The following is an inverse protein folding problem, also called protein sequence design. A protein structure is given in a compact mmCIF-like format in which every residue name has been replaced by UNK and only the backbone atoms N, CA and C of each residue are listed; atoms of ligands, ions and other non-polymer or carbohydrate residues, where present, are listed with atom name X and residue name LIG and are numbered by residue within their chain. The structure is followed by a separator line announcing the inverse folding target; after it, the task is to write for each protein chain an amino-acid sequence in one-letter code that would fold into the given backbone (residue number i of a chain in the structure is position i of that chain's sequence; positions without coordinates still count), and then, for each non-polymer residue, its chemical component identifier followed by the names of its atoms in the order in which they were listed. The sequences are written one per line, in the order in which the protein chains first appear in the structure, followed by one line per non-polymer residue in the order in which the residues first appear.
data_IF_168714437819
#
_entry.id   IF_168714437819
#
_cell.length_a   1.000
_cell.length_b   1.000
_cell.length_c   1.000
_cell.angle_alpha   90.00
_cell.angle_beta   90.00
_cell.angle_gamma   90.00
#
_symmetry.space_group_name_H-M   'P 1'
#
loop_
_entity.id
_entity.type
_entity.pdbx_description
1 polymer ?
#
# COMPACT_ATOMS: atom_id res chain seq x y z
N UNK A 1 -14.62 -19.70 -19.80
CA UNK A 1 -14.50 -18.37 -18.92
C UNK A 1 -14.97 -18.26 -17.20
N UNK A 2 -13.62 -19.02 -16.48
CA UNK A 2 -13.68 -18.81 -15.13
C UNK A 2 -13.97 -17.16 -14.16
N UNK A 3 -15.14 -16.72 -14.40
CA UNK A 3 -15.47 -15.98 -14.38
C UNK A 3 -14.99 -14.89 -13.20
N UNK A 4 -13.73 -13.89 -12.98
CA UNK A 4 -13.64 -12.90 -11.71
C UNK A 4 -15.05 -12.87 -10.91
N UNK A 5 -15.24 -13.32 -10.18
CA UNK A 5 -16.12 -13.19 -9.27
C UNK A 5 -16.10 -11.50 -8.61
N UNK A 6 -17.18 -10.90 -9.43
CA UNK A 6 -17.50 -9.52 -8.71
C UNK A 6 -17.73 -9.69 -7.27
N UNK A 7 -18.13 -10.37 -6.88
CA UNK A 7 -17.84 -10.15 -5.06
C UNK A 7 -16.80 -10.00 -4.31
N UNK A 8 -15.65 -10.56 -5.37
CA UNK A 8 -14.44 -10.15 -4.82
C UNK A 8 -13.78 -8.23 -4.48
N UNK A 9 -14.71 -7.86 -4.92
CA UNK A 9 -14.65 -6.63 -5.01
C UNK A 9 -15.07 -5.90 -3.65
N UNK A 10 -16.44 -6.77 -2.96
CA UNK A 10 -16.55 -6.16 -1.51
C UNK A 10 -16.08 -6.67 -0.56
N UNK A 11 -15.38 -8.21 -1.09
CA UNK A 11 -14.45 -9.02 -0.08
C UNK A 11 -12.90 -7.96 0.27
N UNK A 12 -12.76 -7.56 -1.20
CA UNK A 12 -11.45 -6.37 -0.99
C UNK A 12 -11.46 -5.48 0.00
N UNK A 13 -12.88 -4.74 -0.28
CA UNK A 13 -13.57 -3.48 0.62
C UNK A 13 -13.26 -3.86 1.50
N UNK A 14 -13.68 -4.73 2.58
CA UNK A 14 -14.46 -5.34 3.70
C UNK A 14 -12.46 -5.77 4.31
N UNK A 15 -11.57 -6.61 3.49
CA UNK A 15 -10.24 -6.79 4.00
C UNK A 15 -9.79 -5.25 4.51
N UNK A 16 -9.76 -4.14 3.67
CA UNK A 16 -8.94 -2.91 3.51
C UNK A 16 -9.77 -2.02 4.48
N UNK A 17 -11.26 -2.63 4.60
CA UNK A 17 -11.71 -1.77 6.45
C UNK A 17 -11.00 -2.34 7.39
N UNK A 18 -11.80 -4.05 7.50
CA UNK A 18 -10.98 -4.44 8.58
C UNK A 18 -9.06 -4.19 8.94
N UNK A 19 -8.55 -3.61 7.77
CA UNK A 19 -7.01 -3.43 7.80
C UNK A 19 -6.76 -2.29 8.53
N UNK A 20 -7.62 -0.81 7.92
CA UNK A 20 -7.49 0.42 8.04
C UNK A 20 -7.81 0.40 9.97
N UNK A 21 -8.70 -0.66 10.26
CA UNK A 21 -9.52 -0.27 11.64
C UNK A 21 -8.46 -1.10 12.62
N UNK A 22 -7.51 -2.31 12.08
CA UNK A 22 -6.76 -2.74 12.79
C UNK A 22 -5.53 -1.77 13.16
N UNK A 23 -5.05 -1.11 12.24
CA UNK A 23 -3.88 -0.41 12.26
C UNK A 23 -4.63 0.83 12.93
N UNK A 24 -5.24 1.35 13.13
CA UNK A 24 -5.84 2.45 14.38
C UNK A 24 -6.11 2.03 15.62
N UNK A 25 -6.35 0.57 15.85
CA UNK A 25 -6.46 0.02 17.08
C UNK A 25 -5.08 -0.13 17.76
N UNK A 26 -4.15 -0.37 16.84
CA UNK A 26 -2.73 -1.10 16.88
C UNK A 26 -1.70 0.40 17.09
N UNK A 27 -2.04 1.71 16.92
CA UNK A 27 -1.69 3.11 16.82
C UNK A 27 -2.51 3.13 17.96
N UNK A 28 -3.50 3.24 19.00
CA UNK A 28 -3.89 3.35 20.03
C UNK A 28 -3.65 2.35 21.43
N UNK A 29 -2.83 1.42 20.98
CA UNK A 29 -2.56 0.46 21.76
C UNK A 29 -0.86 0.46 21.96
N UNK A 30 -0.25 1.55 21.14
CA UNK A 30 1.23 1.58 21.12
C UNK A 30 2.25 1.83 21.99
N UNK A 31 1.57 2.49 22.79
CA UNK A 31 2.22 2.85 23.96
C UNK A 31 2.52 1.94 25.00
N UNK A 32 1.37 1.89 25.72
CA UNK A 32 1.14 0.48 26.39
C UNK A 32 1.57 -0.84 25.47
N UNK A 33 1.67 -1.07 24.46
CA UNK A 33 2.20 -2.11 24.04
C UNK A 33 3.97 -2.30 24.16
N UNK A 34 4.56 -1.28 24.05
CA UNK A 34 5.90 -0.87 24.25
C UNK A 34 6.28 -0.79 25.75
N UNK A 35 5.28 0.00 26.40
CA UNK A 35 5.89 -0.30 28.12
C UNK A 35 5.56 -1.97 28.57
N UNK A 36 4.92 -2.57 28.34
CA UNK A 36 4.39 -4.00 28.43
C UNK A 36 5.85 -4.98 27.47
N UNK A 37 6.07 -4.62 26.55
CA UNK A 37 7.17 -5.31 25.92
C UNK A 37 8.80 -4.78 26.83
N UNK A 38 9.15 -3.88 27.34
CA UNK A 38 9.69 -3.24 28.21
C UNK A 38 9.87 -4.04 29.60
N UNK A 39 8.79 -4.33 29.93
CA UNK A 39 8.48 -5.13 31.46
C UNK A 39 9.20 -6.44 31.02
N UNK A 40 8.82 -7.15 30.11
CA UNK A 40 9.01 -8.70 29.15
C UNK A 40 10.13 -9.09 28.89
N UNK A 41 10.72 -7.67 28.26
CA UNK A 41 12.62 -7.73 28.28
C UNK A 41 12.99 -7.80 29.27
N UNK A 42 12.50 -6.81 30.86
CA UNK A 42 12.84 -7.02 32.05
C UNK A 42 13.15 -8.57 32.43
N UNK A 43 11.69 -8.87 32.01
CA UNK A 43 12.38 -10.76 32.56
C UNK A 43 12.81 -11.56 32.28
N UNK A 44 13.27 -11.40 31.22
CA UNK A 44 14.17 -11.90 30.19
C UNK A 44 15.72 -11.91 30.60
N UNK A 45 16.14 -10.35 30.92
CA UNK A 45 17.66 -9.74 31.12
C UNK A 45 17.30 -10.27 32.41
N UNK A 46 16.59 -10.47 33.24
CA UNK A 46 16.92 -10.89 34.90
C UNK A 46 16.13 -12.06 35.17
N UNK A 47 16.14 -12.97 34.68
CA UNK A 47 14.95 -14.30 35.16
C UNK A 47 15.03 -14.28 36.50
N UNK A 48 14.08 -14.26 37.22
CA UNK A 48 13.37 -14.33 38.82
C UNK A 48 13.66 -15.75 38.72
N UNK A 49 14.87 -16.00 39.48
CA UNK A 49 15.20 -17.27 39.96
C UNK A 49 14.08 -17.88 41.20
N UNK A 50 13.44 -18.88 40.71
CA UNK A 50 12.49 -19.48 42.01
C UNK A 50 13.73 -19.40 43.32
N UNK A 51 13.93 -18.57 44.26
CA UNK A 51 14.33 -18.60 45.24
C UNK A 51 14.10 -19.64 46.38
N UNK A 52 13.92 -21.29 46.61
CA UNK A 52 13.26 -21.86 47.73
C UNK A 52 14.09 -20.71 48.82
N UNK A 53 13.14 -20.20 49.31
CA UNK A 53 13.50 -19.81 50.76
C UNK A 53 13.25 -18.23 50.81
N UNK A 54 12.28 -17.54 51.67
CA UNK A 54 12.06 -16.39 52.35
C UNK A 54 12.99 -15.88 52.88
N UNK A 55 14.48 -14.79 51.84
CA UNK A 55 14.89 -13.68 52.45
C UNK A 55 14.25 -12.93 52.42
N UNK A 56 14.22 -12.38 53.69
CA UNK A 56 13.76 -10.57 54.05
C UNK A 56 14.67 -9.91 53.09
N UNK A 57 13.99 -9.04 52.74
CA UNK A 57 14.63 -7.83 51.64
C UNK A 57 15.11 -8.07 50.65
N UNK A 58 14.96 -9.38 49.87
CA UNK A 58 15.38 -9.69 48.69
C UNK A 58 14.36 -9.44 47.86
N UNK A 59 12.98 -9.18 47.86
CA UNK A 59 12.03 -8.44 47.12
C UNK A 59 12.67 -7.02 46.86
N UNK A 60 12.96 -6.22 47.56
CA UNK A 60 13.28 -4.88 47.45
C UNK A 60 14.65 -5.13 46.64
N UNK A 61 15.43 -5.83 47.32
CA UNK A 61 17.18 -5.41 46.50
C UNK A 61 16.62 -5.96 44.24
N UNK A 62 15.69 -7.02 44.53
CA UNK A 62 15.30 -7.31 42.99
C UNK A 62 14.68 -5.88 41.99
N UNK A 63 13.80 -5.46 42.71
CA UNK A 63 12.98 -4.47 42.62
C UNK A 63 14.06 -2.74 42.14
N UNK A 64 15.03 -2.90 43.22
CA UNK A 64 16.18 -2.02 42.83
C UNK A 64 17.04 -1.95 41.19
N UNK A 65 17.57 -3.46 41.92
CA UNK A 65 17.90 -3.91 40.27
C UNK A 65 17.29 -3.84 38.88
N UNK A 66 16.06 -4.22 38.80
CA UNK A 66 15.09 -4.03 37.75
C UNK A 66 14.93 -2.34 37.22
N UNK A 67 14.94 -1.55 38.33
CA UNK A 67 14.90 -0.12 38.10
C UNK A 67 16.05 0.54 37.24
N UNK A 68 17.22 0.19 38.57
CA UNK A 68 18.46 0.45 37.38
C UNK A 68 18.54 -0.03 35.80
N UNK A 69 17.86 -1.71 35.32
CA UNK A 69 17.97 -1.86 34.57
C UNK A 69 16.99 -1.19 33.41
N UNK A 70 16.09 -1.25 34.04
CA UNK A 70 14.93 -0.21 33.11
C UNK A 70 15.78 1.26 32.18
N UNK A 71 16.07 1.97 33.45
CA UNK A 71 17.02 3.16 32.74
C UNK A 71 18.13 2.65 31.98
N UNK A 72 19.04 2.02 32.33
CA UNK A 72 20.16 1.38 31.15
C UNK A 72 19.25 1.02 29.66
N UNK A 73 18.02 0.19 29.71
CA UNK A 73 17.67 -0.19 28.96
C UNK A 73 16.87 0.76 27.72
N UNK A 74 16.20 2.32 28.50
CA UNK A 74 15.57 3.51 27.38
C UNK A 74 17.07 4.22 27.08
N UNK A 75 18.05 3.93 27.89
CA UNK A 75 19.37 4.64 27.70
C UNK A 75 19.84 4.43 26.48
N UNK A 76 19.33 2.52 26.03
CA UNK A 76 20.01 2.25 24.67
C UNK A 76 21.29 1.34 25.00
N UNK A 77 21.75 1.64 26.23
CA UNK A 77 23.28 0.66 26.81
C UNK A 77 23.20 -1.17 26.53
N UNK A 78 21.68 -1.49 26.43
CA UNK A 78 21.54 -3.00 26.50
C UNK A 78 21.05 -3.56 25.07
N UNK A 79 21.75 -2.52 24.00
CA UNK A 79 20.97 -2.68 22.92
C UNK A 79 21.33 -4.22 21.90
N UNK A 80 22.73 -4.39 22.24
CA UNK A 80 23.70 -5.39 21.49
C UNK A 80 23.75 -6.82 22.36
N UNK A 81 23.27 -7.18 23.49
CA UNK A 81 23.12 -8.06 24.45
C UNK A 81 22.01 -9.32 24.03
N UNK A 82 22.28 -10.19 23.86
CA UNK A 82 21.54 -11.36 23.06
C UNK A 82 20.29 -11.66 24.09
N UNK A 83 19.12 -11.83 23.57
CA UNK A 83 17.97 -12.55 24.62
C UNK A 83 17.27 -13.50 23.59
N UNK A 84 16.60 -14.81 23.80
CA UNK A 84 16.09 -15.86 23.73
C UNK A 84 14.60 -15.26 23.50
N UNK A 85 14.04 -15.22 22.49
CA UNK A 85 12.71 -14.55 22.56
C UNK A 85 11.85 -15.27 21.57
N UNK A 86 10.78 -15.99 22.12
CA UNK A 86 9.65 -17.02 21.49
C UNK A 86 9.01 -15.99 20.33
N UNK A 87 9.53 -16.84 19.29
CA UNK A 87 8.95 -16.35 17.40
C UNK A 87 7.55 -16.93 17.10
N UNK A 88 7.14 -16.82 17.03
CA UNK A 88 5.97 -17.67 16.25
C UNK A 88 5.95 -17.65 14.23
N UNK A 89 6.42 -19.07 14.59
CA UNK A 89 7.27 -19.00 13.07
C UNK A 89 5.70 -19.64 12.21
N UNK A 90 5.64 -19.32 11.25
CA UNK A 90 4.79 -20.08 10.35
C UNK A 90 5.54 -20.41 8.83
N UNK A 91 5.55 -22.07 8.84
CA UNK A 91 6.02 -22.54 8.28
C UNK A 91 5.00 -22.68 6.98
N UNK A 92 5.23 -22.61 5.94
CA UNK A 92 4.89 -23.21 4.80
C UNK A 92 4.92 -24.34 4.83
N UNK A 93 4.49 -25.74 4.99
CA UNK A 93 4.97 -26.84 4.99
C UNK A 93 4.88 -27.50 2.86
N UNK A 94 6.72 -27.51 3.12
CA UNK A 94 7.12 -28.07 1.46
C UNK A 94 6.70 -29.42 1.80
N UNK A 95 5.93 -30.02 0.41
CA UNK A 95 5.59 -31.72 0.82
C UNK A 95 6.60 -31.75 -0.78
N UNK A 96 7.53 -32.56 -0.49
CA UNK A 96 8.27 -33.32 -1.48
C UNK A 96 7.60 -34.77 -2.53
N UNK A 97 6.89 -34.58 -3.07
CA UNK A 97 6.05 -35.53 -4.19
C UNK A 97 7.02 -36.17 -4.68
N UNK A 98 6.73 -37.44 -4.45
CA UNK A 98 7.57 -38.29 -5.84
C UNK A 98 6.98 -39.10 -6.70
N UNK A 99 7.10 -38.76 -7.81
CA UNK A 99 6.27 -38.93 -8.97
C UNK A 99 7.33 -39.90 -9.77
N UNK A 100 6.60 -41.40 -10.94
CA UNK A 100 7.52 -42.29 -11.44
C UNK A 100 8.64 -41.55 -12.65
N UNK A 101 8.92 -39.65 -13.00
CA UNK A 101 9.48 -39.09 -13.85
C UNK A 101 10.67 -38.51 -12.99
N UNK A 102 10.93 -38.46 -12.16
CA UNK A 102 11.76 -37.76 -11.73
C UNK A 102 11.19 -37.39 -10.43
N UNK A 103 12.38 -35.98 -9.51
CA UNK A 103 11.77 -35.57 -8.66
C UNK A 103 11.57 -34.14 -8.99
N UNK A 104 9.94 -33.62 -8.81
CA UNK A 104 9.30 -32.12 -9.25
C UNK A 104 9.57 -31.72 -7.82
N UNK A 105 10.08 -30.10 -7.79
CA UNK A 105 9.51 -29.49 -7.04
C UNK A 105 7.81 -28.87 -7.37
N UNK A 106 7.28 -29.33 -6.64
CA UNK A 106 5.60 -28.70 -6.88
C UNK A 106 5.79 -27.81 -5.37
N UNK A 107 5.58 -26.91 -5.93
CA UNK A 107 5.40 -25.92 -4.82
C UNK A 107 3.96 -25.63 -4.62
N UNK A 108 3.38 -26.51 -3.31
CA UNK A 108 1.88 -26.25 -3.38
C UNK A 108 1.68 -24.91 -2.93
N UNK A 109 1.07 -24.01 -3.65
CA UNK A 109 0.83 -22.85 -3.20
C UNK A 109 -1.06 -22.96 -3.05
N UNK A 110 -1.19 -23.07 -2.05
CA UNK A 110 -2.78 -23.92 -2.02
C UNK A 110 -3.19 -23.04 -0.83
N UNK A 111 -3.84 -21.85 -0.88
CA UNK A 111 -3.74 -20.88 -0.59
C UNK A 111 -5.54 -21.28 0.18
N UNK A 112 -5.71 -21.17 1.47
CA UNK A 112 -6.83 -21.26 2.11
C UNK A 112 -7.43 -22.55 3.49
N UNK A 113 -7.12 -23.42 3.15
CA UNK A 113 -7.73 -24.70 3.59
C UNK A 113 -6.93 -25.71 4.56
N UNK A 114 -5.89 -26.01 4.23
CA UNK A 114 -4.54 -26.50 5.12
C UNK A 114 -3.85 -25.70 6.08
N UNK A 115 -3.74 -24.59 5.69
CA UNK A 115 -2.71 -23.38 6.25
C UNK A 115 -3.01 -23.38 8.10
N UNK A 116 -4.73 -24.03 8.11
CA UNK A 116 -5.12 -23.55 9.35
C UNK A 116 -5.17 -24.53 10.27
N UNK A 117 -5.29 -26.12 9.77
CA UNK A 117 -5.08 -27.27 10.51
C UNK A 117 -3.38 -27.55 11.50
N UNK A 118 -2.71 -26.46 10.75
CA UNK A 118 -1.05 -26.65 11.65
C UNK A 118 -0.83 -25.50 12.86
N UNK A 119 -1.17 -25.77 13.98
CA UNK A 119 -0.74 -24.91 14.72
C UNK A 119 0.66 -24.02 14.67
N UNK A 120 0.65 -22.58 14.94
CA UNK A 120 2.07 -22.10 14.70
C UNK A 120 3.04 -22.78 15.81
N UNK A 121 4.28 -23.14 15.12
CA UNK A 121 4.94 -23.41 16.10
C UNK A 121 5.59 -22.43 16.80
N UNK A 122 5.81 -22.52 18.43
CA UNK A 122 6.81 -21.43 18.55
C UNK A 122 8.18 -21.54 18.67
N UNK A 123 8.86 -20.99 17.96
CA UNK A 123 10.22 -21.19 18.06
C UNK A 123 11.15 -20.20 19.09
N UNK A 124 12.25 -20.32 19.29
CA UNK A 124 13.03 -20.15 20.25
C UNK A 124 14.06 -19.44 19.40
N UNK A 125 14.32 -17.95 18.83
CA UNK A 125 15.10 -17.31 18.68
C UNK A 125 16.16 -16.73 19.32
N UNK A 126 17.62 -16.56 18.85
CA UNK A 126 18.51 -15.60 20.06
C UNK A 126 18.35 -14.20 19.03
N UNK A 127 18.05 -13.21 19.62
CA UNK A 127 17.78 -11.69 18.93
C UNK A 127 18.63 -11.08 20.01
N UNK A 128 19.07 -9.70 19.37
CA UNK A 128 19.39 -8.49 20.07
C UNK A 128 18.57 -7.91 20.90
N UNK A 129 18.32 -7.19 22.21
CA UNK A 129 17.34 -6.43 22.68
C UNK A 129 16.90 -5.27 22.24
N UNK A 130 17.33 -4.83 20.86
CA UNK A 130 16.74 -3.94 20.18
C UNK A 130 16.11 -4.16 19.53
N UNK A 131 16.09 -5.61 18.69
CA UNK A 131 15.09 -6.76 18.00
C UNK A 131 13.94 -7.59 19.07
N UNK A 132 14.70 -7.56 20.06
CA UNK A 132 13.42 -8.47 20.94
C UNK A 132 12.52 -6.72 21.36
N UNK A 133 13.15 -5.88 21.60
CA UNK A 133 12.00 -5.24 22.23
C UNK A 133 11.17 -4.87 20.82
N UNK A 134 11.32 -4.64 19.90
CA UNK A 134 10.20 -4.85 18.33
C UNK A 134 9.35 -5.72 18.41
N UNK A 135 9.83 -6.90 18.21
CA UNK A 135 9.20 -8.09 18.31
C UNK A 135 8.31 -8.68 19.63
N UNK A 136 8.42 -8.10 20.86
CA UNK A 136 8.23 -8.21 21.93
C UNK A 136 6.33 -6.94 21.83
N UNK A 137 6.83 -5.83 21.60
CA UNK A 137 5.98 -4.72 21.25
C UNK A 137 5.21 -4.89 20.21
N UNK A 138 4.80 -6.02 19.44
CA UNK A 138 4.44 -6.02 18.38
C UNK A 138 3.62 -7.07 19.10
N UNK A 139 4.10 -8.54 19.72
CA UNK A 139 3.41 -9.92 20.50
C UNK A 139 2.29 -8.54 21.29
N UNK A 140 2.75 -8.17 22.25
CA UNK A 140 1.56 -7.33 22.98
C UNK A 140 0.55 -6.43 22.53
N UNK A 141 0.69 -5.84 21.54
CA UNK A 141 0.20 -4.51 20.53
C UNK A 141 -0.68 -5.65 20.40
N UNK A 142 -0.56 -7.35 19.62
CA UNK A 142 -1.80 -7.70 18.92
C UNK A 142 -2.46 -8.51 20.18
N UNK A 143 -2.06 -8.42 21.30
CA UNK A 143 -2.56 -9.76 22.40
C UNK A 143 -3.42 -8.13 22.99
N UNK A 144 -3.40 -6.95 22.83
CA UNK A 144 -4.28 -5.72 23.37
C UNK A 144 -5.45 -5.86 22.62
N UNK A 145 -5.24 -5.98 21.59
CA UNK A 145 -6.61 -5.92 20.46
C UNK A 145 -7.72 -6.74 20.63
N UNK A 146 -8.98 -6.40 20.64
CA UNK A 146 -10.22 -7.12 20.21
C UNK A 146 -10.35 -7.16 19.17
N UNK A 147 -9.91 -8.25 18.85
CA UNK A 147 -10.10 -8.62 17.78
C UNK A 147 -11.55 -9.18 16.88
N UNK A 148 -12.89 -9.45 17.56
CA UNK A 148 -13.85 -9.10 17.45
C UNK A 148 -14.61 -8.01 16.98
N UNK A 149 -14.04 -6.94 18.20
CA UNK A 149 -14.28 -5.27 17.81
C UNK A 149 -13.88 -5.27 16.87
N UNK A 150 -12.84 -5.39 16.41
CA UNK A 150 -11.67 -4.99 15.17
C UNK A 150 -13.04 -5.18 13.83
N UNK A 151 -12.73 -6.67 13.75
CA UNK A 151 -13.90 -7.42 12.46
C UNK A 151 -15.44 -6.57 12.33
N UNK A 152 -16.13 -6.41 13.75
CA UNK A 152 -17.56 -5.32 14.00
C UNK A 152 -17.30 -4.53 13.12
N UNK A 153 -16.39 -3.50 13.72
CA UNK A 153 -16.14 -2.21 12.97
C UNK A 153 -15.93 -1.78 11.94
N UNK A 154 -14.94 -3.02 11.23
CA UNK A 154 -14.13 -3.16 9.96
C UNK A 154 -15.75 -3.35 8.76
N UNK A 155 -16.45 -3.99 9.55
CA UNK A 155 -17.74 -4.45 8.83
C UNK A 155 -18.61 -3.33 8.53
N UNK A 156 -18.72 -2.51 9.58
CA UNK A 156 -19.56 -1.51 10.04
C UNK A 156 -19.13 -0.31 8.94
N UNK A 157 -18.00 -0.18 9.15
CA UNK A 157 -17.44 1.01 8.08
C UNK A 157 -17.70 0.66 6.51
N UNK A 158 -17.41 -0.73 6.46
CA UNK A 158 -17.63 -0.96 4.89
C UNK A 158 -18.62 -0.86 4.54
N UNK A 159 -19.71 -1.41 5.24
CA UNK A 159 -21.06 -0.80 4.84
C UNK A 159 -21.80 0.10 4.84
N UNK A 160 -21.41 0.95 5.92
CA UNK A 160 -21.94 2.64 6.34
C UNK A 160 -21.11 3.44 5.36
N UNK A 161 -19.68 3.20 5.04
CA UNK A 161 -19.14 4.49 4.24
C UNK A 161 -17.35 3.82 3.52
N UNK A 162 -17.65 2.47 3.05
CA UNK A 162 -17.62 1.93 1.83
C UNK A 162 -17.23 2.94 0.63
N UNK A 163 -16.54 2.91 -0.34
CA UNK A 163 -16.36 3.76 -1.32
C UNK A 163 -15.83 2.70 -2.31
N UNK A 164 -16.61 2.48 -3.49
CA UNK A 164 -15.92 1.42 -4.56
C UNK A 164 -15.52 1.95 -5.65
N UNK A 165 -14.48 2.31 -6.11
CA UNK A 165 -14.15 2.94 -7.40
C UNK A 165 -13.93 1.91 -8.63
N UNK A 166 -14.64 2.37 -9.46
CA UNK A 166 -14.66 0.86 -11.27
C UNK A 166 -13.95 2.00 -12.42
N UNK A 167 -12.90 1.94 -12.00
CA UNK A 167 -12.21 2.49 -13.55
C UNK A 167 -12.46 1.90 -14.89
N UNK A 168 -12.26 2.94 -16.12
CA UNK A 168 -12.69 1.99 -17.32
C UNK A 168 -13.77 1.37 -17.18
N UNK A 169 -14.75 1.86 -16.49
CA UNK A 169 -16.23 1.50 -16.77
C UNK A 169 -16.87 1.83 -18.51
N UNK A 170 -16.17 2.77 -19.35
CA UNK A 170 -16.65 2.62 -20.82
C UNK A 170 -16.10 1.33 -21.40
N UNK A 171 -15.16 0.47 -21.16
CA UNK A 171 -15.14 -0.73 -22.13
C UNK A 171 -15.77 -1.60 -21.69
N UNK A 172 -16.55 -1.68 -20.70
CA UNK A 172 -17.70 -2.86 -20.06
C UNK A 172 -19.02 -2.49 -21.15
N UNK A 173 -19.15 -0.98 -21.40
CA UNK A 173 -20.02 -0.61 -22.62
C UNK A 173 -19.71 -1.35 -24.01
N UNK A 174 -21.22 -1.98 -24.69
CA UNK A 174 -20.97 -2.10 -26.32
C UNK A 174 -22.68 -2.62 -26.27
N UNK A 175 -22.87 -2.82 -27.85
CA UNK A 175 -24.25 -2.86 -28.14
C UNK A 175 -23.86 -4.04 -28.87
N UNK A 176 -25.02 -5.13 -28.61
CA UNK A 176 -25.22 -6.54 -29.73
C UNK A 176 -25.45 -5.96 -31.01
N UNK A 177 -24.62 -5.46 -31.58
CA UNK A 177 -24.53 -5.52 -33.26
C UNK A 177 -23.68 -6.53 -33.89
N UNK A 178 -23.42 -8.07 -33.45
CA UNK A 178 -23.19 -8.70 -34.02
C UNK A 178 -23.27 -9.94 -33.47
N UNK A 179 -23.44 -10.99 -34.70
CA UNK A 179 -22.98 -12.16 -33.49
C UNK A 179 -21.46 -13.06 -33.86
N UNK A 180 -21.12 -12.66 -32.94
CA UNK A 180 -19.62 -12.60 -32.70
C UNK A 180 -19.96 -12.76 -31.17
N UNK A 181 -18.27 -13.03 -30.61
CA UNK A 181 -18.31 -13.36 -29.15
C UNK A 181 -18.63 -12.13 -28.52
N UNK A 182 -19.53 -11.29 -28.35
CA UNK A 182 -19.49 -10.17 -27.34
C UNK A 182 -20.76 -10.43 -26.17
N UNK A 183 -20.85 -11.87 -25.94
CA UNK A 183 -21.44 -12.53 -24.56
C UNK A 183 -20.65 -11.37 -23.48
N UNK A 184 -19.49 -11.01 -23.36
CA UNK A 184 -18.36 -11.13 -22.54
C UNK A 184 -18.32 -9.70 -21.86
N UNK A 185 -19.14 -8.41 -22.51
CA UNK A 185 -18.98 -7.54 -22.23
C UNK A 185 -20.27 -6.48 -21.57
N UNK A 186 -21.47 -7.26 -22.09
CA UNK A 186 -22.80 -7.35 -21.32
C UNK A 186 -23.04 -7.76 -19.76
N UNK A 187 -21.93 -8.74 -20.02
CA UNK A 187 -22.06 -9.76 -19.15
C UNK A 187 -21.70 -9.35 -17.79
N UNK A 188 -20.12 -8.36 -18.10
CA UNK A 188 -20.05 -7.91 -16.40
C UNK A 188 -20.61 -6.83 -16.13
N UNK A 189 -21.34 -6.00 -16.97
CA UNK A 189 -22.36 -5.07 -16.25
C UNK A 189 -23.85 -5.82 -15.57
N UNK A 190 -23.85 -6.88 -16.08
CA UNK A 190 -24.85 -7.86 -15.87
C UNK A 190 -24.61 -8.31 -14.28
N UNK A 191 -23.54 -8.97 -13.71
CA UNK A 191 -22.36 -9.10 -12.87
C UNK A 191 -22.27 -8.11 -11.85
N UNK A 192 -22.22 -6.87 -11.84
CA UNK A 192 -21.59 -5.70 -11.24
C UNK A 192 -23.11 -5.62 -10.51
N UNK A 193 -24.19 -5.56 -11.37
CA UNK A 193 -25.76 -5.03 -11.16
C UNK A 193 -26.58 -5.40 -9.83
N UNK A 194 -26.33 -6.62 -9.12
CA UNK A 194 -26.47 -7.22 -7.89
C UNK A 194 -25.95 -6.43 -6.84
N UNK A 195 -24.31 -5.84 -7.16
CA UNK A 195 -23.41 -5.36 -6.14
C UNK A 195 -23.64 -3.83 -5.90
N UNK A 196 -24.22 -2.93 -7.35
CA UNK A 196 -24.60 -1.64 -7.17
C UNK A 196 -26.21 -1.78 -6.63
N UNK A 197 -27.18 -2.36 -6.89
CA UNK A 197 -28.49 -2.58 -6.43
C UNK A 197 -28.49 -2.51 -4.70
N UNK A 198 -27.63 -3.41 -4.32
CA UNK A 198 -27.30 -3.98 -2.54
C UNK A 198 -27.40 -5.56 -2.80
N UNK A 199 -26.27 -6.35 -2.30
CA UNK A 199 -26.35 -7.47 -2.47
C UNK A 199 -25.60 -8.11 -0.96
N UNK A 200 -26.17 -9.14 -0.65
CA UNK A 200 -25.28 -9.60 0.99
C UNK A 200 -24.04 -10.69 0.41
N UNK A 201 -22.97 -10.35 0.52
CA UNK A 201 -21.75 -11.25 0.29
C UNK A 201 -21.23 -11.65 1.83
N UNK A 202 -20.73 -12.76 1.29
CA UNK A 202 -20.21 -13.67 1.95
C UNK A 202 -18.53 -13.38 2.61
N UNK A 203 -18.19 -12.97 3.49
CA UNK A 203 -16.24 -12.41 3.19
C UNK A 203 -16.10 -13.25 4.58
N UNK A 204 -14.67 -13.54 4.68
CA UNK A 204 -13.93 -14.18 6.07
C UNK A 204 -14.12 -13.70 7.46
N UNK A 205 -14.59 -12.75 7.27
CA UNK A 205 -14.67 -11.60 8.16
C UNK A 205 -16.39 -11.56 8.41
N UNK A 206 -17.12 -12.13 8.39
CA UNK A 206 -18.72 -11.86 7.96
C UNK A 206 -19.59 -11.45 6.75
N UNK A 207 -20.90 -11.20 7.31
CA UNK A 207 -21.82 -11.39 6.03
C UNK A 207 -21.72 -9.37 5.87
N UNK A 208 -21.72 -9.19 4.64
CA UNK A 208 -21.88 -7.59 4.00
C UNK A 208 -22.97 -7.55 3.47
N UNK A 209 -23.62 -6.06 3.84
CA UNK A 209 -24.18 -5.63 2.61
C UNK A 209 -24.10 -4.63 1.41
N UNK A 210 -24.10 -4.31 0.71
CA UNK A 210 -23.97 -3.44 -0.13
C UNK A 210 -24.74 -2.17 -0.60
N UNK A 211 -25.84 -2.07 0.39
CA UNK A 211 -26.87 -0.76 0.10
C UNK A 211 -26.84 0.42 0.35
N UNK A 212 -25.48 0.92 0.97
CA UNK A 212 -24.67 1.95 1.28
C UNK A 212 -23.63 2.53 0.68
N UNK A 213 -22.64 1.21 0.22
CA UNK A 213 -21.41 1.85 -0.63
C UNK A 213 -21.90 2.10 -2.02
N UNK A 214 -20.76 3.45 -1.72
CA UNK A 214 -20.85 4.51 -2.66
C UNK A 214 -20.01 3.51 -3.66
N UNK A 215 -20.62 3.73 -4.43
CA UNK A 215 -20.24 3.60 -6.41
C UNK A 215 -19.62 4.83 -6.95
N UNK A 216 -18.39 4.63 -7.18
CA UNK A 216 -17.82 5.85 -8.48
C UNK A 216 -17.45 5.09 -9.27
N UNK A 217 -17.75 5.61 -10.70
CA UNK A 217 -17.51 4.87 -11.67
C UNK A 217 -16.73 5.81 -13.23
N UNK A 218 -15.81 5.36 -13.33
CA UNK A 218 -14.87 6.52 -14.16
C UNK A 218 -14.81 5.70 -15.57
N UNK A 219 -14.70 6.49 -16.93
CA UNK A 219 -14.03 6.15 -17.78
C UNK A 219 -14.21 7.23 -18.98
N UNK A 220 -13.37 7.64 -20.23
CA UNK A 220 -13.12 7.84 -21.25
C UNK A 220 -14.23 8.11 -21.68
N UNK A 221 -14.87 7.62 -22.35
CA UNK A 221 -16.10 7.36 -22.93
C UNK A 221 -16.09 7.97 -24.43
N UNK A 222 -14.89 7.84 -25.51
CA UNK A 222 -14.38 8.69 -26.48
C UNK A 222 -15.31 7.36 -27.17
N UNK A 223 -15.27 6.14 -27.05
CA UNK A 223 -15.91 5.18 -27.99
C UNK A 223 -17.14 5.08 -27.79
N UNK A 224 -17.51 5.31 -26.73
CA UNK A 224 -18.83 4.89 -26.22
C UNK A 224 -19.95 5.63 -25.65
N UNK A 225 -20.90 6.23 -25.23
CA UNK A 225 -21.99 7.00 -24.74
C UNK A 225 -22.28 5.98 -23.25
N UNK A 226 -22.45 6.79 -22.22
CA UNK A 226 -23.26 6.64 -20.72
C UNK A 226 -24.38 5.91 -20.70
N UNK A 227 -24.80 6.38 -22.49
CA UNK A 227 -26.76 6.06 -22.35
C UNK A 227 -26.60 4.57 -22.96
N UNK A 228 -25.32 4.35 -23.36
CA UNK A 228 -24.99 2.75 -24.24
C UNK A 228 -25.31 1.60 -22.93
N UNK A 229 -24.89 1.86 -21.52
CA UNK A 229 -24.77 0.63 -20.87
C UNK A 229 -26.31 0.37 -20.58
N UNK A 230 -26.53 -0.69 -20.06
CA UNK A 230 -27.68 -0.97 -19.38
C UNK A 230 -28.67 -0.34 -18.71
N UNK A 231 -30.25 -0.02 -19.07
CA UNK A 231 -30.64 0.67 -17.99
C UNK A 231 -30.64 0.48 -16.53
N UNK A 232 -30.60 -0.58 -16.20
CA UNK A 232 -30.42 -0.39 -15.04
C UNK A 232 -29.53 -0.10 -14.36
N UNK A 233 -28.28 0.25 -15.17
CA UNK A 233 -27.20 0.32 -14.18
C UNK A 233 -27.36 2.18 -14.41
N UNK A 234 -27.80 2.35 -15.30
CA UNK A 234 -27.73 3.80 -15.90
C UNK A 234 -28.62 4.26 -14.62
N UNK A 235 -29.72 4.01 -14.20
CA UNK A 235 -30.84 4.03 -12.39
C UNK A 235 -29.80 4.18 -11.68
N UNK A 236 -28.58 3.67 -11.50
CA UNK A 236 -27.98 3.37 -10.11
C UNK A 236 -26.43 4.59 -10.35
N UNK A 237 -26.39 5.37 -11.63
CA UNK A 237 -25.33 6.47 -11.60
C UNK A 237 -26.03 7.65 -12.08
N UNK A 238 -27.13 8.05 -11.09
CA UNK A 238 -28.11 9.17 -11.66
C UNK A 238 -27.04 10.90 -11.54
N UNK A 239 -25.88 10.72 -10.58
CA UNK A 239 -24.40 11.52 -10.16
C UNK A 239 -23.69 11.17 -11.54
N UNK A 240 -23.87 12.61 -12.38
CA UNK A 240 -22.80 12.26 -13.23
C UNK A 240 -22.03 13.41 -13.91
N UNK A 241 -20.23 13.97 -13.69
CA UNK A 241 -19.86 14.71 -13.52
C UNK A 241 -18.61 14.85 -14.46
N UNK A 242 -18.47 15.76 -15.85
CA UNK A 242 -17.49 15.92 -16.39
C UNK A 242 -16.19 16.29 -16.23
N UNK A 243 -15.05 16.03 -16.15
CA UNK A 243 -14.05 16.68 -15.80
C UNK A 243 -13.39 17.08 -17.14
N UNK A 244 -12.60 18.22 -16.86
CA UNK A 244 -11.94 18.58 -18.07
C UNK A 244 -10.36 18.48 -17.99
N UNK A 245 -9.92 18.23 -19.30
CA UNK A 245 -9.11 18.08 -19.93
C UNK A 245 -7.83 18.82 -19.12
N UNK A 246 -6.41 18.65 -18.75
CA UNK A 246 -5.65 19.32 -18.01
C UNK A 246 -4.66 19.73 -19.63
N UNK A 247 -4.39 21.34 -18.78
CA UNK A 247 -3.43 22.58 -20.02
C UNK A 247 -2.23 22.36 -19.32
N UNK A 248 -1.38 23.06 -19.76
CA UNK A 248 0.02 23.73 -19.70
C UNK A 248 -0.11 24.47 -17.69
N UNK A 249 -0.88 24.84 -17.67
CA UNK A 249 -1.28 26.01 -17.01
C UNK A 249 -1.64 25.05 -15.39
N UNK A 250 -2.64 23.81 -15.48
CA UNK A 250 -2.76 23.41 -14.62
C UNK A 250 -1.44 22.02 -14.48
N UNK A 251 -0.60 21.51 -15.07
CA UNK A 251 0.50 21.08 -15.08
C UNK A 251 1.39 21.87 -13.91
N UNK A 252 1.50 22.72 -13.97
CA UNK A 252 2.77 23.88 -13.39
C UNK A 252 1.92 23.60 -11.91
N UNK A 253 0.65 23.65 -12.05
CA UNK A 253 -0.18 24.13 -10.41
C UNK A 253 0.06 21.89 -9.85
N UNK A 254 -0.16 21.38 -10.89
CA UNK A 254 0.52 20.12 -10.38
C UNK A 254 1.65 19.50 -9.72
N UNK A 255 2.88 20.09 -10.77
CA UNK A 255 4.33 20.11 -10.42
C UNK A 255 4.46 21.13 -8.56
N UNK A 256 3.61 22.13 -8.22
CA UNK A 256 4.03 22.58 -7.58
C UNK A 256 2.72 22.87 -6.05
N UNK A 257 1.82 22.89 -6.73
CA UNK A 257 1.00 23.67 -5.29
C UNK A 257 0.42 21.82 -4.49
N UNK A 258 0.40 20.69 -4.97
CA UNK A 258 0.33 19.48 -4.01
C UNK A 258 1.39 19.16 -2.75
N UNK A 259 0.33 18.93 -1.73
CA UNK A 259 1.33 18.79 -0.69
C UNK A 259 2.36 17.99 -1.18
N UNK A 260 1.90 16.66 -1.85
CA UNK A 260 3.17 16.05 -1.90
C UNK A 260 3.65 16.10 -4.06
N UNK A 261 3.68 17.56 -3.81
CA UNK A 261 3.60 17.29 -5.48
C UNK A 261 5.06 16.61 -5.84
N UNK A 262 5.36 16.37 -7.42
CA UNK A 262 6.41 15.45 -7.94
C UNK A 262 7.67 15.98 -7.62
N UNK A 263 7.90 17.68 -7.53
CA UNK A 263 9.19 18.29 -7.68
C UNK A 263 9.64 18.47 -5.93
N UNK A 264 8.17 18.44 -5.03
CA UNK A 264 8.18 18.24 -3.58
C UNK A 264 9.06 16.74 -3.11
N UNK A 265 8.74 15.65 -4.09
CA UNK A 265 9.10 14.23 -3.72
C UNK A 265 10.50 14.07 -4.27
N UNK A 266 11.17 14.37 -5.54
CA UNK A 266 12.36 14.50 -5.64
C UNK A 266 13.66 15.28 -5.09
N UNK A 267 12.53 16.85 -4.82
CA UNK A 267 13.96 17.43 -4.23
C UNK A 267 14.18 16.53 -2.91
N UNK A 268 13.30 16.16 -1.43
CA UNK A 268 13.22 15.39 -0.57
C UNK A 268 14.06 14.46 -0.94
N UNK A 269 13.59 13.40 -1.66
CA UNK A 269 14.67 11.76 -2.20
C UNK A 269 15.99 12.39 -2.75
N UNK A 270 16.25 13.44 -3.42
CA UNK A 270 18.05 13.85 -3.55
C UNK A 270 18.63 14.93 -2.14
N UNK A 271 17.61 14.95 -1.27
CA UNK A 271 17.95 15.68 -0.27
C UNK A 271 18.89 14.59 0.93
N UNK A 272 18.01 13.37 0.48
CA UNK A 272 18.58 12.08 1.76
C UNK A 272 19.98 11.71 1.04
N UNK A 273 20.95 12.19 -0.20
CA UNK A 273 21.91 11.64 -0.72
C UNK A 273 22.58 13.13 -0.25
N UNK A 274 21.82 13.89 -0.31
CA UNK A 274 23.31 15.15 0.59
C UNK A 274 22.90 16.19 -0.62
N UNK A 275 22.08 16.03 -1.39
CA UNK A 275 21.88 17.18 -2.59
C UNK A 275 21.00 18.15 -2.71
N UNK A 276 20.56 19.29 -2.72
CA UNK A 276 19.70 19.95 -2.59
C UNK A 276 19.43 21.00 -4.14
N UNK A 277 17.83 20.80 -4.42
CA UNK A 277 17.97 21.24 -5.67
C UNK A 277 16.45 22.24 -5.35
N UNK A 278 17.02 23.31 -6.33
CA UNK A 278 16.20 24.48 -6.69
C UNK A 278 15.50 24.64 -7.65
N UNK A 279 14.37 24.13 -7.66
CA UNK A 279 13.32 24.56 -8.94
C UNK A 279 13.38 25.81 -10.01
N UNK A 280 14.06 26.42 -10.72
CA UNK A 280 13.26 27.45 -11.14
C UNK A 280 11.96 27.87 -11.51
N UNK A 281 11.39 28.79 -11.42
CA UNK A 281 9.95 29.06 -12.08
C UNK A 281 9.95 28.70 -13.41
N UNK A 282 11.03 29.16 -14.72
CA UNK A 282 10.97 28.72 -15.63
C UNK A 282 11.36 27.22 -16.39
N UNK A 283 12.11 26.70 -15.60
CA UNK A 283 12.24 25.00 -15.56
C UNK A 283 10.92 24.38 -15.45
N UNK A 284 10.33 24.81 -14.26
CA UNK A 284 8.60 24.29 -14.22
C UNK A 284 7.47 24.46 -14.92
N UNK A 285 7.73 25.91 -15.95
CA UNK A 285 7.46 25.82 -16.69
C UNK A 285 7.32 25.16 -17.96
N UNK A 286 8.57 24.90 -18.32
CA UNK A 286 9.11 24.64 -19.64
C UNK A 286 9.09 22.80 -19.34
N UNK A 287 8.94 22.09 -18.22
CA UNK A 287 8.76 20.96 -17.97
C UNK A 287 7.08 20.78 -18.26
N UNK A 288 6.49 21.26 -17.81
CA UNK A 288 4.92 21.63 -18.29
C UNK A 288 4.36 22.05 -19.45
N UNK A 289 5.26 22.35 -20.21
CA UNK A 289 4.64 22.68 -21.99
C UNK A 289 5.50 21.30 -22.74
N UNK A 290 6.52 20.70 -22.31
CA UNK A 290 6.59 19.63 -23.09
C UNK A 290 6.17 18.56 -22.51
N UNK A 291 5.44 18.96 -21.12
CA UNK A 291 4.48 17.30 -21.12
C UNK A 291 2.98 17.47 -21.74
N UNK A 292 2.55 18.96 -22.20
CA UNK A 292 1.46 19.25 -23.29
C UNK A 292 2.10 19.04 -24.17
N UNK A 293 2.60 19.34 -24.77
CA UNK A 293 3.16 19.39 -26.22
C UNK A 293 3.11 18.08 -26.59
N UNK A 294 3.58 16.84 -25.77
CA UNK A 294 3.81 15.75 -26.02
C UNK A 294 2.34 14.94 -25.90
N UNK A 295 2.18 15.50 -25.22
CA UNK A 295 0.69 14.46 -24.94
C UNK A 295 -0.24 15.06 -26.48
N UNK A 296 -0.28 16.40 -27.01
CA UNK A 296 -0.71 17.38 -27.72
C UNK A 296 -0.39 15.85 -29.23
N UNK A 297 0.90 15.91 -29.25
CA UNK A 297 1.78 15.21 -30.54
C UNK A 297 1.57 14.04 -30.50
N UNK A 298 1.43 13.26 -29.57
CA UNK A 298 1.50 11.63 -29.16
C UNK A 298 0.28 11.30 -28.68
N UNK A 299 0.01 10.39 -27.72
CA UNK A 299 -0.85 9.73 -26.74
C UNK A 299 -1.11 10.55 -25.58
N UNK A 300 -2.07 10.97 -25.37
CA UNK A 300 -2.24 12.04 -24.16
C UNK A 300 -2.66 11.24 -23.09
N UNK A 301 -1.97 11.02 -22.20
CA UNK A 301 -2.32 10.36 -20.95
C UNK A 301 -2.33 11.14 -19.66
N UNK A 302 -2.56 12.22 -20.05
CA UNK A 302 -2.80 13.19 -18.82
C UNK A 302 -1.54 13.63 -17.87
N UNK A 303 -1.82 14.05 -17.04
CA UNK A 303 -0.73 14.02 -15.72
C UNK A 303 0.43 13.36 -15.48
N UNK A 304 -0.28 11.95 -16.17
CA UNK A 304 0.98 10.50 -15.75
C UNK A 304 2.63 11.02 -16.34
N UNK A 305 2.45 12.39 -17.75
CA UNK A 305 3.26 12.34 -18.45
C UNK A 305 4.47 13.08 -17.50
N UNK A 306 3.92 13.96 -17.09
CA UNK A 306 4.67 14.81 -15.43
C UNK A 306 5.76 14.00 -15.13
N UNK A 307 5.41 12.62 -14.79
CA UNK A 307 6.15 11.94 -14.41
C UNK A 307 7.45 11.37 -15.39
N UNK A 308 7.36 11.03 -16.25
CA UNK A 308 8.71 10.29 -17.05
C UNK A 308 9.03 11.70 -17.58
N UNK A 309 8.52 13.14 -18.01
CA UNK A 309 9.49 14.32 -18.29
C UNK A 309 10.16 14.55 -16.95
N UNK A 310 9.51 14.48 -15.41
CA UNK A 310 10.53 14.94 -14.51
C UNK A 310 11.34 14.24 -14.03
N UNK A 311 11.24 12.35 -13.83
CA UNK A 311 12.36 11.48 -13.85
C UNK A 311 13.66 11.64 -15.20
N UNK A 312 12.89 11.84 -16.45
CA UNK A 312 14.66 11.89 -17.42
C UNK A 312 14.77 13.07 -17.38
N UNK A 313 14.72 14.50 -16.48
CA UNK A 313 15.39 15.68 -16.47
C UNK A 313 16.07 15.13 -15.25
N UNK A 314 15.99 14.20 -14.27
CA UNK A 314 16.75 14.04 -12.99
C UNK A 314 17.37 12.91 -12.93
N UNK A 315 17.10 12.04 -14.20
CA UNK A 315 18.00 10.91 -14.42
C UNK A 315 19.48 10.77 -13.99
N UNK A 316 20.30 11.39 -14.76
CA UNK A 316 21.35 11.56 -14.82
C UNK A 316 22.39 12.67 -13.19
N UNK A 317 21.04 13.10 -12.84
CA UNK A 317 21.87 13.60 -11.18
C UNK A 317 21.03 12.82 -10.03
N UNK A 318 20.13 12.12 -10.37
CA UNK A 318 19.51 10.99 -9.47
C UNK A 318 21.27 9.62 -9.41
N UNK A 319 21.58 9.41 -10.62
CA UNK A 319 22.67 8.86 -11.09
C UNK A 319 24.09 9.14 -10.13
N UNK A 320 23.90 10.34 -10.34
CA UNK A 320 25.81 10.73 -10.22
C UNK A 320 25.64 11.53 -8.76
N UNK A 321 24.74 11.25 -7.84
CA UNK A 321 24.29 12.03 -6.74
C UNK A 321 25.24 11.77 -5.32
N UNK A 322 25.90 10.04 -5.81
CA UNK A 322 26.23 9.86 -4.60
C UNK A 322 27.94 10.11 -4.61
N UNK A 323 27.94 10.62 -5.81
CA UNK A 323 29.98 11.30 -6.28
C UNK A 323 29.99 12.82 -6.31
N UNK A 324 28.51 13.26 -6.30
CA UNK A 324 28.74 15.10 -6.42
C UNK A 324 27.95 15.37 -5.05
N UNK A 325 27.66 14.48 -4.05
CA UNK A 325 27.57 14.98 -2.72
C UNK A 325 28.51 15.14 -1.79
N UNK A 326 28.44 16.59 -1.05
CA UNK A 326 27.47 17.55 -1.07
C UNK A 326 27.41 18.89 -2.49
N UNK A 327 26.26 18.99 -2.64
CA UNK A 327 26.34 19.59 -3.84
C UNK A 327 25.01 20.78 -3.67
N UNK A 328 24.64 21.63 -4.33
CA UNK A 328 23.35 22.81 -3.83
C UNK A 328 23.22 22.68 -6.06
N UNK A 329 21.87 22.82 -6.11
CA UNK A 329 22.03 22.42 -7.69
C UNK A 329 20.40 23.23 -8.46
N UNK A 330 20.64 24.07 -8.85
CA UNK A 330 19.60 24.91 -9.36
C UNK A 330 19.19 24.33 -10.59
N UNK A 331 17.95 24.31 -10.97
CA UNK A 331 18.05 23.84 -12.48
C UNK A 331 16.81 24.72 -13.04
N UNK A 332 16.92 25.15 -14.02
CA UNK A 332 16.81 26.38 -14.79
C UNK A 332 15.99 25.63 -15.79
N UNK A 333 15.15 26.54 -17.44
CA UNK A 333 14.41 26.03 -18.32
C UNK A 333 15.76 25.17 -19.77
N UNK A 334 16.97 25.92 -19.26
CA UNK A 334 17.62 25.89 -20.27
C UNK A 334 18.35 23.94 -20.02
N UNK A 335 18.22 23.55 -18.44
CA UNK A 335 18.72 22.34 -18.22
C UNK A 335 17.73 21.34 -18.36
N UNK A 336 16.39 21.89 -18.09
CA UNK A 336 15.60 20.93 -18.87
C UNK A 336 15.52 20.84 -20.26
N UNK A 337 15.51 22.16 -21.13
CA UNK A 337 15.55 21.84 -22.60
C UNK A 337 16.82 20.63 -23.04
N UNK A 338 18.37 20.84 -22.21
CA UNK A 338 19.16 20.25 -22.83
C UNK A 338 19.36 18.71 -22.07
N UNK A 339 18.75 18.37 -21.26
CA UNK A 339 18.39 16.86 -20.94
C UNK A 339 17.22 16.10 -21.89
N UNK A 340 16.17 16.69 -22.18
CA UNK A 340 15.06 16.23 -23.09
C UNK A 340 15.24 16.86 -24.38
N UNK A 341 16.45 16.90 -25.22
CA UNK A 341 16.30 17.57 -26.11
C UNK A 341 16.68 16.09 -27.54
N UNK A 342 17.24 15.16 -26.95
CA UNK A 342 17.10 13.69 -27.61
C UNK A 342 16.06 13.25 -27.78
N UNK A 343 15.26 13.38 -26.67
CA UNK A 343 14.45 12.43 -26.45
C UNK A 343 12.97 12.98 -27.32
N UNK A 344 13.29 14.51 -27.45
CA UNK A 344 12.08 15.60 -28.24
C UNK A 344 12.18 15.43 -29.53
N UNK A 345 13.48 14.94 -30.12
CA UNK A 345 13.65 15.10 -31.69
C UNK A 345 13.18 13.67 -31.91
N UNK A 346 13.06 13.07 -31.49
CA UNK A 346 12.37 11.26 -32.19
C UNK A 346 11.42 11.27 -31.71
N UNK A 347 10.29 11.06 -32.74
CA UNK A 347 8.78 10.66 -32.84
C UNK A 347 9.00 9.31 -32.13
N UNK A 348 9.50 8.12 -32.50
CA UNK A 348 9.67 6.67 -32.08
C UNK A 348 10.35 6.94 -30.27
N UNK A 349 11.30 7.37 -30.09
CA UNK A 349 12.00 7.72 -29.25
C UNK A 349 10.50 8.47 -28.01
N UNK A 350 9.77 9.41 -28.35
CA UNK A 350 8.79 10.00 -27.91
C UNK A 350 7.57 8.97 -27.18
N UNK A 351 7.25 7.96 -28.30
CA UNK A 351 6.05 6.70 -27.62
C UNK A 351 6.89 5.93 -26.63
N UNK A 352 8.24 5.28 -26.96
CA UNK A 352 8.75 4.37 -26.34
C UNK A 352 9.30 4.70 -24.68
N UNK A 353 9.64 6.12 -24.49
CA UNK A 353 10.26 6.64 -23.24
C UNK A 353 9.67 7.78 -22.83
N UNK A 354 8.73 8.58 -23.56
CA UNK A 354 8.00 9.71 -23.16
C UNK A 354 6.79 8.89 -22.74
#
# INVERSE_FOLDING_TARGET
YVGRDVESIVRDLVETSVAMVKAEELAKVRKRSEELAEERLLDLLLPRRPDPVSVEGAAERAAQSRDKLREKLRAGELDSREVEVQVEERQTPFMQVFSPGGMEEVGMDMPGALGNMFPARQVTRRVNTGEARRVLAQQEAEKLIDRERVTREGLRRAQESGMIFIDEMDKIVGADKGSGPDVSRGGVQRDLLPIVEGATVNTRYGVVKTDYVLFIAAGAFSLSKPSDLIPELQGRFPLRAELKSLGREDFIRILTEPKSALLKQYTALLETEGIKIEFRQDAVEEMATIAADINSSTQDIGARRLHTVVENVLEELSFTAPAIAPASISIDAKYVRDRLKTLLADEDVRKYIL
#
